data_IF_498487422838
#
_entry.id   IF_498487422838
#
_cell.length_a   1.000
_cell.length_b   1.000
_cell.length_c   1.000
_cell.angle_alpha   90.00
_cell.angle_beta   90.00
_cell.angle_gamma   90.00
#
_symmetry.space_group_name_H-M   'P 1'
#
loop_
_entity.id
_entity.type
_entity.pdbx_description
1 polymer ?
#
# COMPACT_ATOMS: atom_id res chain seq x y z
N UNK A 1 -11.82 -6.66 -0.35
CA UNK A 1 -12.66 -5.82 -1.19
C UNK A 1 -12.39 -5.50 -2.54
N UNK A 2 -10.67 -5.74 -2.46
CA UNK A 2 -9.67 -6.03 -3.70
C UNK A 2 -9.87 -7.10 -5.08
N UNK A 3 -10.83 -8.52 -4.10
CA UNK A 3 -10.86 -9.65 -5.43
C UNK A 3 -12.14 -9.34 -5.90
N UNK A 4 -12.52 -9.63 -7.23
CA UNK A 4 -12.92 -9.75 -7.72
C UNK A 4 -13.19 -10.83 -8.58
N UNK A 5 -14.71 -11.69 -9.05
CA UNK A 5 -14.85 -12.73 -9.32
C UNK A 5 -14.40 -12.56 -10.91
N UNK A 6 -14.70 -11.64 -11.89
CA UNK A 6 -14.10 -11.49 -13.11
C UNK A 6 -12.66 -11.63 -13.11
N UNK A 7 -11.77 -10.72 -12.26
CA UNK A 7 -10.46 -10.89 -11.93
C UNK A 7 -9.78 -12.16 -11.42
N UNK A 8 -10.87 -13.01 -10.65
CA UNK A 8 -10.19 -14.65 -10.46
C UNK A 8 -10.10 -15.35 -11.70
N UNK A 9 -10.92 -15.34 -12.63
CA UNK A 9 -10.64 -16.33 -13.30
C UNK A 9 -9.19 -16.54 -14.01
N UNK A 10 -8.87 -14.74 -14.18
CA UNK A 10 -7.93 -14.50 -14.71
C UNK A 10 -6.28 -15.31 -13.76
N UNK A 11 -6.73 -16.07 -12.43
CA UNK A 11 -5.91 -16.26 -11.46
C UNK A 11 -5.90 -18.15 -11.69
N UNK A 12 -6.80 -18.86 -12.49
CA UNK A 12 -6.57 -20.12 -12.92
C UNK A 12 -5.20 -20.91 -13.04
N UNK A 13 -5.28 -21.85 -12.44
CA UNK A 13 -3.87 -22.35 -12.48
C UNK A 13 -2.62 -21.61 -12.29
N UNK A 14 -2.59 -20.23 -11.56
CA UNK A 14 -1.95 -19.67 -10.65
C UNK A 14 -1.72 -19.96 -9.21
N UNK A 15 -0.31 -20.70 -8.52
CA UNK A 15 -0.59 -20.06 -6.91
C UNK A 15 -0.67 -18.85 -6.52
N UNK A 16 -1.39 -19.21 -5.52
CA UNK A 16 -1.72 -17.74 -4.99
C UNK A 16 -0.90 -17.89 -3.46
N UNK A 17 -0.14 -16.85 -3.26
CA UNK A 17 0.39 -16.33 -1.99
C UNK A 17 -0.27 -15.54 -1.20
N UNK A 18 -0.32 -15.94 0.48
CA UNK A 18 -1.51 -15.12 0.81
C UNK A 18 -0.50 -14.67 2.37
N UNK A 19 -0.69 -13.90 3.16
CA UNK A 19 -0.44 -13.39 4.21
C UNK A 19 -0.96 -14.20 5.43
N UNK A 20 0.07 -15.39 6.54
CA UNK A 20 -0.82 -15.80 7.44
C UNK A 20 -1.47 -14.81 8.54
N UNK A 21 -2.80 -14.89 7.79
CA UNK A 21 -3.93 -14.19 8.85
C UNK A 21 -4.64 -14.80 9.25
N UNK A 22 -4.94 -14.33 10.46
CA UNK A 22 -6.03 -14.35 11.74
C UNK A 22 -7.30 -15.43 11.01
N UNK A 23 -8.24 -16.27 11.33
CA UNK A 23 -9.28 -16.49 10.75
C UNK A 23 -9.20 -17.03 9.63
N UNK A 24 -8.12 -17.45 8.30
CA UNK A 24 -7.85 -17.65 7.15
C UNK A 24 -9.19 -17.54 6.72
N UNK A 25 -9.91 -16.45 5.90
CA UNK A 25 -10.65 -16.22 5.47
C UNK A 25 -11.09 -16.31 4.11
N UNK A 26 -9.63 -15.57 3.74
CA UNK A 26 -9.55 -15.54 2.32
C UNK A 26 -8.91 -16.85 1.72
N UNK A 27 -8.22 -17.31 2.84
CA UNK A 27 -7.59 -18.61 2.29
C UNK A 27 -8.83 -19.84 2.19
N UNK A 28 -9.62 -19.92 3.36
CA UNK A 28 -10.33 -20.77 2.90
C UNK A 28 -11.56 -20.42 1.74
N UNK A 29 -11.63 -19.37 1.55
CA UNK A 29 -12.83 -18.39 0.18
C UNK A 29 -12.11 -19.00 -1.21
N UNK A 30 -10.79 -19.43 -1.41
CA UNK A 30 -10.18 -19.08 -2.46
C UNK A 30 -9.93 -20.87 -2.66
N UNK A 31 -9.30 -21.14 -1.47
CA UNK A 31 -9.56 -23.46 -1.61
C UNK A 31 -10.95 -23.75 -1.89
N UNK A 32 -11.88 -22.98 -1.90
CA UNK A 32 -13.85 -23.60 -1.83
C UNK A 32 -14.20 -23.58 -3.67
N UNK A 33 -12.83 -22.41 -4.10
CA UNK A 33 -13.33 -22.38 -5.73
C UNK A 33 -11.62 -22.74 -6.45
N UNK A 34 -11.10 -23.78 -5.78
CA UNK A 34 -9.95 -25.03 -6.26
C UNK A 34 -8.80 -24.07 -6.71
N UNK A 35 -8.52 -22.88 -5.74
CA UNK A 35 -7.45 -22.36 -6.02
C UNK A 35 -6.39 -22.94 -5.39
N UNK A 36 -5.24 -23.03 -5.93
CA UNK A 36 -3.65 -23.04 -5.26
C UNK A 36 -2.97 -22.37 -5.04
N UNK A 37 -3.54 -22.35 -3.36
CA UNK A 37 -2.67 -21.48 -2.00
C UNK A 37 -2.05 -22.14 -1.04
N UNK A 38 -0.88 -20.86 -1.06
CA UNK A 38 0.53 -20.91 -0.13
C UNK A 38 -0.04 -19.63 0.66
N UNK A 39 0.39 -20.12 1.65
CA UNK A 39 0.56 -19.12 3.48
C UNK A 39 2.28 -18.93 3.45
N UNK A 40 2.54 -17.86 3.17
CA UNK A 40 3.48 -17.10 3.97
C UNK A 40 4.36 -17.02 5.60
N UNK A 41 5.14 -17.32 5.88
CA UNK A 41 5.01 -17.60 7.04
C UNK A 41 5.51 -15.62 7.45
N UNK A 42 4.31 -15.35 8.42
CA UNK A 42 5.08 -14.13 8.86
C UNK A 42 6.69 -14.01 9.12
N UNK A 43 7.36 -12.50 8.59
CA UNK A 43 8.41 -12.17 8.83
C UNK A 43 10.12 -13.52 8.21
N UNK A 44 9.09 -14.13 7.66
CA UNK A 44 10.02 -15.36 6.90
C UNK A 44 10.77 -14.82 5.33
N UNK A 45 11.86 -14.44 4.74
CA UNK A 45 11.91 -15.17 3.73
C UNK A 45 11.95 -16.34 2.73
N UNK A 46 10.88 -16.10 1.36
CA UNK A 46 11.10 -17.23 0.44
C UNK A 46 11.47 -16.74 -0.81
N UNK A 47 11.80 -17.76 -1.50
CA UNK A 47 12.64 -17.51 -2.69
C UNK A 47 11.62 -18.03 -3.65
N UNK A 48 10.85 -17.18 -4.67
CA UNK A 48 10.14 -17.45 -5.66
C UNK A 48 11.40 -17.72 -7.16
N UNK A 49 12.17 -17.35 -6.76
CA UNK A 49 13.63 -17.91 -8.06
C UNK A 49 14.58 -17.21 -7.68
N UNK A 50 15.94 -17.24 -8.54
CA UNK A 50 17.24 -17.36 -7.90
C UNK A 50 17.34 -15.98 -7.43
N UNK A 51 16.70 -14.66 -8.21
CA UNK A 51 17.02 -13.38 -8.12
C UNK A 51 15.80 -12.50 -7.29
N UNK A 52 14.98 -13.25 -7.02
CA UNK A 52 13.55 -13.07 -6.70
C UNK A 52 13.29 -13.69 -5.07
N UNK A 53 13.05 -12.45 -3.80
CA UNK A 53 12.90 -13.64 -2.92
C UNK A 53 11.55 -12.25 -2.10
N UNK A 54 10.70 -13.00 -1.45
CA UNK A 54 9.79 -11.93 -0.67
C UNK A 54 9.67 -12.42 0.79
N UNK A 55 9.22 -11.61 1.81
CA UNK A 55 9.01 -11.32 2.79
C UNK A 55 7.57 -10.67 2.97
N UNK A 56 6.65 -11.34 3.95
CA UNK A 56 5.61 -10.79 4.48
C UNK A 56 5.28 -10.69 5.86
N UNK A 57 4.91 -9.43 6.18
CA UNK A 57 4.30 -8.83 7.81
C UNK A 57 2.89 -8.33 7.97
N UNK A 58 2.32 -9.58 8.53
CA UNK A 58 1.37 -9.26 8.84
C UNK A 58 1.22 -8.17 10.48
N UNK A 59 -0.60 -7.34 9.66
CA UNK A 59 -0.56 -6.33 10.69
C UNK A 59 -1.90 -7.21 11.63
N UNK A 60 -1.84 -6.12 13.11
CA UNK A 60 -3.26 -6.37 13.44
C UNK A 60 -4.61 -6.13 13.04
N UNK A 61 -4.64 -5.31 11.87
CA UNK A 61 -5.67 -4.87 11.41
C UNK A 61 -5.34 -6.12 10.11
N UNK A 62 -5.29 -7.06 9.58
CA UNK A 62 -5.54 -7.54 8.63
C UNK A 62 -4.71 -7.58 7.73
N UNK A 63 -4.27 -6.28 7.26
CA UNK A 63 -3.44 -5.88 6.53
C UNK A 63 -1.69 -6.19 6.48
N UNK A 64 -0.94 -6.53 5.65
CA UNK A 64 -0.32 -6.88 5.46
C UNK A 64 1.05 -6.00 4.21
N UNK A 65 2.42 -6.30 4.99
CA UNK A 65 3.40 -5.39 4.18
C UNK A 65 3.84 -6.39 3.56
N UNK A 66 4.74 -6.06 2.22
CA UNK A 66 5.48 -6.53 0.87
C UNK A 66 6.78 -6.26 1.52
N UNK A 67 7.53 -6.91 1.80
CA UNK A 67 9.27 -6.61 1.28
C UNK A 67 9.23 -7.82 -0.30
N UNK A 68 9.75 -7.08 -1.03
CA UNK A 68 10.04 -8.03 -2.13
C UNK A 68 11.40 -7.76 -2.41
N UNK A 69 12.88 -8.45 -2.66
CA UNK A 69 14.32 -8.34 -3.28
C UNK A 69 13.68 -8.66 -4.72
N UNK A 70 14.71 -7.71 -5.37
CA UNK A 70 14.55 -8.19 -6.83
C UNK A 70 16.25 -7.81 -6.98
N UNK A 71 17.27 -8.90 -7.52
CA UNK A 71 18.41 -8.30 -7.78
C UNK A 71 19.62 -7.69 -6.41
N UNK A 72 18.63 -7.51 -5.49
CA UNK A 72 19.62 -7.25 -4.48
C UNK A 72 18.89 -5.81 -4.03
N UNK A 73 17.74 -5.30 -4.53
CA UNK A 73 17.24 -4.14 -4.70
C UNK A 73 15.77 -4.42 -3.77
N UNK A 74 15.55 -3.52 -3.01
CA UNK A 74 14.43 -3.60 -1.77
C UNK A 74 13.53 -3.22 -2.19
N UNK A 75 12.47 -3.26 -2.58
CA UNK A 75 10.78 -2.40 -2.93
C UNK A 75 10.13 -3.24 -1.26
N UNK A 76 9.43 -2.04 -0.89
CA UNK A 76 8.63 -2.74 0.60
C UNK A 76 7.32 -1.68 0.30
N UNK A 77 6.22 -2.28 -0.30
CA UNK A 77 5.20 -1.90 -0.49
C UNK A 77 4.16 -1.80 0.77
N UNK A 78 3.26 -0.99 1.21
CA UNK A 78 2.70 -0.74 2.90
C UNK A 78 1.67 -1.18 2.11
N UNK A 79 1.05 -0.05 1.40
CA UNK A 79 -0.34 0.05 0.67
C UNK A 79 -0.88 0.60 1.74
N UNK A 80 -2.04 0.15 2.31
CA UNK A 80 -2.86 0.41 3.11
C UNK A 80 -1.98 0.25 4.77
N UNK A 81 -1.23 -0.54 4.88
CA UNK A 81 -0.45 -1.13 6.44
C UNK A 81 0.20 -0.25 7.12
N UNK A 82 -0.48 0.05 8.20
CA UNK A 82 0.96 0.71 8.96
C UNK A 82 1.65 0.32 9.46
N UNK A 83 2.85 0.88 9.90
CA UNK A 83 4.42 0.43 10.38
C UNK A 83 4.59 0.22 11.68
N UNK A 84 3.85 0.82 12.45
CA UNK A 84 3.92 0.94 14.00
C UNK A 84 4.28 -0.02 14.61
N UNK A 85 3.93 -1.48 14.78
CA UNK A 85 4.57 -2.51 15.25
C UNK A 85 5.80 -3.39 14.56
N UNK A 86 6.17 -2.60 13.80
CA UNK A 86 6.93 -3.47 12.72
C UNK A 86 8.18 -2.48 12.09
N UNK A 87 8.07 -1.09 12.74
CA UNK A 87 9.14 0.09 11.85
C UNK A 87 10.97 -0.47 12.29
N UNK A 88 11.29 -0.75 13.10
CA UNK A 88 12.28 -1.29 13.89
C UNK A 88 12.94 -2.14 13.00
N UNK A 89 11.92 -3.05 13.40
CA UNK A 89 12.34 -4.99 12.07
C UNK A 89 12.40 -4.13 10.94
N UNK A 90 11.80 -3.51 9.92
CA UNK A 90 12.04 -3.20 9.11
C UNK A 90 12.94 -2.26 8.60
N UNK A 91 13.42 -1.37 9.32
CA UNK A 91 14.73 -0.37 9.22
C UNK A 91 16.25 -1.28 9.65
N UNK A 92 15.79 -2.39 10.44
CA UNK A 92 16.92 -3.27 10.33
C UNK A 92 17.43 -4.28 9.07
N UNK A 93 16.15 -4.60 8.27
CA UNK A 93 16.23 -5.26 7.01
C UNK A 93 16.59 -3.60 6.21
N UNK A 94 16.35 -2.62 6.37
CA UNK A 94 16.33 -1.47 4.68
C UNK A 94 18.37 -1.25 5.10
N UNK A 95 18.91 -1.38 6.03
CA UNK A 95 20.30 -1.24 6.48
C UNK A 95 21.23 -2.28 5.53
N UNK A 96 20.60 -3.36 5.77
CA UNK A 96 21.65 -4.58 4.70
C UNK A 96 21.20 -4.19 3.31
N UNK A 97 20.65 -3.50 2.42
CA UNK A 97 20.00 -3.11 1.59
C UNK A 97 20.79 -2.02 0.92
N UNK A 98 21.86 -1.67 -0.07
CA UNK A 98 21.99 -0.52 -0.96
C UNK A 98 21.20 0.12 -1.08
N UNK A 99 20.24 -0.19 -1.78
CA UNK A 99 19.14 0.39 -2.87
C UNK A 99 17.80 -0.25 -2.28
N UNK A 100 17.34 0.70 -1.85
CA UNK A 100 15.77 0.56 -1.08
C UNK A 100 14.58 1.72 -1.24
N UNK A 101 13.46 1.31 -2.03
CA UNK A 101 12.23 1.59 -2.27
C UNK A 101 10.86 1.54 -1.56
N UNK A 102 10.30 2.71 -1.08
CA UNK A 102 8.74 2.78 -0.35
C UNK A 102 7.61 2.85 -1.63
N UNK A 103 6.94 1.70 -1.46
CA UNK A 103 5.62 2.57 -2.36
C UNK A 103 5.10 2.42 -1.13
N UNK A 104 4.25 3.42 -0.93
CA UNK A 104 3.47 3.88 0.14
C UNK A 104 2.03 4.35 -0.35
N UNK A 105 0.94 4.10 0.26
CA UNK A 105 -0.25 5.06 -0.09
C UNK A 105 0.01 6.12 0.40
N UNK A 106 -0.69 7.13 0.03
CA UNK A 106 -1.24 8.77 0.71
C UNK A 106 -1.87 9.49 -0.06
N UNK A 107 -2.81 9.73 0.90
CA UNK A 107 -4.10 10.74 0.62
C UNK A 107 -5.18 10.47 0.71
N UNK A 108 -6.17 11.38 0.69
CA UNK A 108 -7.61 10.65 0.95
C UNK A 108 -8.17 10.70 -0.17
N UNK A 109 -8.78 9.44 -0.75
CA UNK A 109 -9.57 8.84 -1.86
C UNK A 109 -10.31 8.32 -1.46
N UNK A 110 -10.74 7.66 0.03
CA UNK A 110 -11.16 6.51 0.47
C UNK A 110 -13.20 7.17 1.30
N UNK A 111 -13.09 5.81 1.15
CA UNK A 111 -14.30 6.07 2.35
C UNK A 111 -14.59 7.34 3.15
N UNK A 112 -13.56 8.08 3.66
CA UNK A 112 -13.85 9.36 4.47
C UNK A 112 -14.35 10.61 3.47
N UNK A 113 -13.44 10.59 2.23
CA UNK A 113 -14.59 11.61 1.72
C UNK A 113 -15.75 11.00 0.86
N UNK A 114 -16.32 10.30 1.17
CA UNK A 114 -17.44 9.93 1.00
C UNK A 114 -19.03 9.93 1.97
N UNK A 115 -17.77 9.74 3.33
CA UNK A 115 -19.09 10.05 4.95
C UNK A 115 -19.07 11.71 4.90
N UNK A 116 -19.09 11.92 4.37
CA UNK A 116 -19.03 14.12 4.47
C UNK A 116 -19.83 14.43 5.23
N UNK A 117 -21.16 13.25 5.54
CA UNK A 117 -22.35 14.17 6.43
C UNK A 117 -22.00 13.95 7.65
N UNK A 118 -22.66 14.79 8.70
CA UNK A 118 -23.06 15.03 9.91
C UNK A 118 -24.25 13.88 9.70
N UNK A 119 -24.65 13.35 11.15
CA UNK A 119 -25.86 12.57 11.44
C UNK A 119 -26.89 13.69 11.51
N UNK A 120 -26.69 14.72 11.16
CA UNK A 120 -28.26 15.41 10.63
C UNK A 120 -28.16 15.97 9.40
N UNK A 121 -27.61 14.98 8.69
CA UNK A 121 -27.34 15.34 7.03
C UNK A 121 -26.36 16.54 7.07
N UNK A 122 -26.12 17.49 7.68
CA UNK A 122 -24.89 18.47 6.86
C UNK A 122 -23.72 18.26 5.94
N UNK A 123 -23.58 18.74 5.08
CA UNK A 123 -21.73 18.41 4.31
C UNK A 123 -21.03 18.61 5.51
N UNK A 124 -19.91 18.11 5.66
CA UNK A 124 -18.50 18.32 6.36
C UNK A 124 -17.85 18.33 5.28
N UNK A 125 -16.17 19.30 5.77
CA UNK A 125 -15.37 19.26 5.00
C UNK A 125 -14.67 18.22 5.01
N UNK A 126 -14.30 17.96 3.97
CA UNK A 126 -13.18 16.26 3.88
C UNK A 126 -12.50 16.50 4.87
N UNK A 127 -11.57 15.46 5.53
CA UNK A 127 -9.99 15.73 6.05
C UNK A 127 -8.79 15.97 4.76
N UNK A 128 -9.17 15.77 3.73
CA UNK A 128 -8.24 16.25 2.58
C UNK A 128 -8.07 17.47 2.46
N UNK A 129 -9.37 18.37 2.75
CA UNK A 129 -8.91 20.00 2.95
C UNK A 129 -8.35 20.82 3.62
N UNK A 130 -8.26 20.01 4.86
CA UNK A 130 -7.60 20.45 5.98
C UNK A 130 -6.00 20.71 5.96
N UNK A 131 -5.60 21.12 5.12
CA UNK A 131 -4.11 21.65 4.81
C UNK A 131 -2.96 20.04 4.84
N UNK A 132 -3.73 18.81 4.45
CA UNK A 132 -2.74 18.04 4.72
C UNK A 132 -1.61 18.02 3.89
N UNK A 133 -0.21 18.10 4.21
CA UNK A 133 0.86 17.97 3.60
C UNK A 133 0.99 16.54 3.65
N UNK A 134 0.98 16.12 2.35
CA UNK A 134 0.91 14.57 2.14
C UNK A 134 2.22 14.37 1.72
N UNK A 135 2.68 14.88 1.09
CA UNK A 135 4.36 14.50 0.69
C UNK A 135 4.90 14.69 1.73
N UNK A 136 4.99 15.65 2.81
CA UNK A 136 5.34 15.48 4.41
C UNK A 136 5.45 14.37 4.58
N UNK A 137 4.07 14.38 4.91
CA UNK A 137 4.23 12.61 5.40
C UNK A 137 4.73 11.46 4.64
N UNK A 138 4.48 11.23 3.62
CA UNK A 138 5.45 10.01 2.48
C UNK A 138 6.51 10.44 3.40
N UNK A 139 7.16 11.92 3.42
CA UNK A 139 8.82 11.67 3.52
C UNK A 139 9.14 11.44 5.24
N UNK A 140 8.15 11.96 6.34
CA UNK A 140 7.99 11.35 7.78
C UNK A 140 8.21 9.71 7.82
N UNK A 141 7.45 9.08 7.22
CA UNK A 141 7.19 7.86 7.03
C UNK A 141 8.08 7.03 6.12
N UNK A 142 9.33 7.65 5.33
CA UNK A 142 10.09 7.10 4.74
C UNK A 142 11.36 7.58 5.61
N UNK A 143 11.78 8.75 5.97
CA UNK A 143 12.58 8.91 7.02
C UNK A 143 12.56 7.57 8.30
N UNK A 144 11.32 7.50 8.85
CA UNK A 144 11.34 6.57 10.13
C UNK A 144 11.88 5.33 9.46
N UNK A 145 11.85 4.66 8.23
CA UNK A 145 12.07 3.20 7.87
C UNK A 145 13.78 3.55 7.26
N UNK A 146 14.18 4.98 7.04
CA UNK A 146 15.69 4.79 6.66
C UNK A 146 15.79 4.48 5.44
N UNK A 147 14.55 4.89 4.28
CA UNK A 147 14.27 4.58 3.11
C UNK A 147 13.95 6.41 2.31
N UNK A 148 15.16 6.90 1.19
CA UNK A 148 15.58 7.36 0.66
C UNK A 148 14.64 7.57 -0.64
N UNK A 149 14.00 6.68 -1.01
CA UNK A 149 13.39 6.44 -2.85
C UNK A 149 12.10 6.33 -2.10
N UNK A 150 10.76 7.03 -2.76
CA UNK A 150 9.72 6.96 -2.24
C UNK A 150 8.56 6.87 -3.78
N UNK A 151 8.08 6.23 -3.89
CA UNK A 151 7.43 5.56 -5.17
C UNK A 151 6.05 5.89 -4.83
N UNK A 152 5.12 7.18 -4.85
CA UNK A 152 3.69 7.14 -4.28
C UNK A 152 2.80 5.65 -5.15
N UNK A 153 2.14 5.44 -4.36
CA UNK A 153 1.67 4.10 -4.68
C UNK A 153 -0.01 3.74 -4.18
N UNK A 154 -0.77 3.86 -5.09
CA UNK A 154 -2.48 3.64 -4.50
C UNK A 154 -3.12 5.08 -4.58
N UNK A 155 -4.18 5.11 -4.49
CA UNK A 155 -5.32 6.49 -4.67
C UNK A 155 -4.84 7.43 -5.49
N UNK A 156 -4.45 6.94 -6.59
CA UNK A 156 -4.50 7.56 -7.97
C UNK A 156 -5.75 7.43 -9.03
N UNK A 157 -7.20 7.59 -8.42
CA UNK A 157 -8.53 7.36 -8.63
C UNK A 157 -9.41 8.36 -8.82
N UNK A 158 -10.04 8.47 -9.86
CA UNK A 158 -11.17 8.99 -10.17
C UNK A 158 -12.27 8.43 -9.81
N UNK A 159 -13.10 9.00 -9.12
CA UNK A 159 -15.16 8.76 -9.29
C UNK A 159 -15.52 8.85 -9.96
N UNK A 160 -16.43 8.36 -10.68
CA UNK A 160 -16.83 8.51 -12.31
C UNK A 160 -18.44 8.11 -12.30
N UNK A 161 -19.26 8.07 -10.90
CA UNK A 161 -20.21 7.58 -10.90
C UNK A 161 -21.07 9.09 -10.32
N UNK A 162 -22.57 9.39 -11.16
CA UNK A 162 -23.02 10.87 -10.68
C UNK A 162 -23.52 11.36 -9.47
N UNK A 163 -23.46 9.60 -8.60
CA UNK A 163 -23.44 10.13 -7.18
C UNK A 163 -22.57 10.36 -6.20
N UNK A 164 -20.96 10.63 -7.02
CA UNK A 164 -19.87 10.49 -6.24
C UNK A 164 -18.83 11.36 -6.99
N UNK A 165 -19.42 12.05 -8.17
CA UNK A 165 -18.12 12.50 -8.91
C UNK A 165 -18.00 13.82 -8.50
N UNK A 166 -18.47 14.77 -7.29
CA UNK A 166 -18.25 15.87 -6.55
C UNK A 166 -17.06 15.16 -5.76
N UNK A 167 -17.00 13.76 -5.13
CA UNK A 167 -15.67 14.05 -4.20
C UNK A 167 -14.31 14.03 -5.04
N UNK A 168 -14.51 13.78 -6.87
CA UNK A 168 -13.22 14.55 -7.31
C UNK A 168 -12.52 15.44 -6.92
N UNK A 169 -13.34 16.93 -6.20
CA UNK A 169 -12.63 17.90 -5.90
C UNK A 169 -11.95 17.84 -4.47
N UNK A 170 -11.91 16.62 -3.74
CA UNK A 170 -11.34 16.38 -2.77
C UNK A 170 -10.12 15.37 -2.80
N UNK A 171 -9.93 15.02 -3.90
CA UNK A 171 -8.75 13.67 -4.16
C UNK A 171 -7.71 14.62 -4.12
N UNK A 172 -6.58 13.94 -3.71
CA UNK A 172 -5.31 13.90 -3.77
C UNK A 172 -4.52 14.01 -5.02
N UNK A 173 -4.32 15.18 -5.82
CA UNK A 173 -3.35 15.38 -7.17
C UNK A 173 -2.20 14.82 -6.84
N UNK A 174 -1.51 14.96 -8.00
CA UNK A 174 -0.21 13.96 -8.04
C UNK A 174 1.08 15.42 -7.70
N UNK A 175 0.38 16.30 -7.94
CA UNK A 175 0.65 17.75 -7.44
C UNK A 175 1.33 18.26 -6.03
N UNK A 176 0.33 17.61 -5.07
CA UNK A 176 0.45 17.96 -3.89
C UNK A 176 0.97 17.17 -3.08
N UNK A 177 1.40 16.01 -3.88
CA UNK A 177 2.60 14.97 -3.21
C UNK A 177 3.86 15.58 -3.13
N UNK A 178 4.12 16.28 -4.64
CA UNK A 178 5.29 16.76 -4.78
C UNK A 178 5.92 17.98 -3.92
N UNK A 179 4.76 18.63 -3.84
CA UNK A 179 4.29 20.47 -3.75
C UNK A 179 5.48 20.61 -1.88
N UNK A 180 5.08 19.42 -1.26
CA UNK A 180 5.42 19.47 0.20
C UNK A 180 6.14 18.21 0.20
N UNK A 181 7.02 17.59 -0.75
CA UNK A 181 7.68 16.65 -0.15
C UNK A 181 9.22 16.82 0.48
N UNK A 182 10.05 16.69 1.25
CA UNK A 182 11.35 16.63 1.70
C UNK A 182 12.57 16.45 0.32
N UNK A 183 13.23 18.04 0.40
CA UNK A 183 14.03 17.86 -0.92
C UNK A 183 15.14 16.94 -0.86
N UNK A 184 15.14 16.10 0.98
CA UNK A 184 16.83 15.31 1.15
C UNK A 184 16.08 13.92 0.65
N UNK A 185 14.84 13.58 0.59
CA UNK A 185 14.51 12.61 -0.18
C UNK A 185 14.01 12.53 -1.69
N UNK A 186 14.13 11.29 -2.66
CA UNK A 186 13.87 11.17 -4.09
C UNK A 186 12.36 10.67 -4.00
N UNK A 187 11.34 11.79 -4.80
CA UNK A 187 10.08 11.26 -4.92
C UNK A 187 10.24 10.68 -6.49
N UNK A 188 9.67 9.47 -6.56
CA UNK A 188 10.10 8.69 -8.01
C UNK A 188 8.48 8.21 -8.85
N UNK A 189 8.31 9.21 -9.17
CA UNK A 189 6.12 9.23 -9.99
C UNK A 189 6.16 7.57 -10.42
N UNK A 190 5.12 7.42 -10.21
CA UNK A 190 4.75 5.96 -10.43
C UNK A 190 4.75 5.97 -12.32
N UNK A 191 5.32 4.47 -12.61
CA UNK A 191 5.37 4.23 -14.19
C UNK A 191 7.24 5.13 -14.58
N UNK A 192 7.66 5.69 -13.54
CA UNK A 192 8.96 5.89 -14.45
C UNK A 192 10.26 4.74 -14.42
N UNK A 193 11.19 4.82 -15.23
CA UNK A 193 12.23 3.81 -15.43
C UNK A 193 13.06 4.36 -14.13
N UNK A 194 13.08 2.82 -13.68
CA UNK A 194 14.61 3.22 -12.68
C UNK A 194 16.04 2.50 -12.70
#
# INVERSE_FOLDING_TARGET
DHINAASMEKLIGKKILLPDHVGSRICKGLLSKNFEVEILPDRKWINLSENIKILCITTVIQDAILLLDVNGRLFINLNDAGTKHCTRYIRDIVKTYENSYLLVLSGFGDADMINCYSETGDFLIPPAKKNLKVGEQLGIQATSLGINNVIPFSSLHQYQRSDSIWANDYITPLSSYRDSFPKNLNFIPAFSSV
#
